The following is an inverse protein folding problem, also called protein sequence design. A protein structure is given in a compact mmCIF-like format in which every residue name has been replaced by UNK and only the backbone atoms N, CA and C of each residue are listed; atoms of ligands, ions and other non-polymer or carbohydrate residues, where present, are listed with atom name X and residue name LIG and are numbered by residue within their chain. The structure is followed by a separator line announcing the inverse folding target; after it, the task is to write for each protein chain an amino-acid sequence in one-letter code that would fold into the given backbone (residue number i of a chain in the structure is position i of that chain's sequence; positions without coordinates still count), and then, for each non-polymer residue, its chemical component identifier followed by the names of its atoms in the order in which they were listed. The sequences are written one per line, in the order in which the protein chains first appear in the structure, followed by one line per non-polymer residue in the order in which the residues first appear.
data_IF_907377871302
#
_entry.id   IF_907377871302
#
_cell.length_a   1.000
_cell.length_b   1.000
_cell.length_c   1.000
_cell.angle_alpha   90.00
_cell.angle_beta   90.00
_cell.angle_gamma   90.00
#
_symmetry.space_group_name_H-M   'P 1'
#
loop_
_entity.id
_entity.type
_entity.pdbx_description
1 polymer ?
#
# COMPACT_ATOMS: atom_id res chain seq x y z
N UNK A 1 0.87 -23.35 19.79
CA UNK A 1 1.69 -21.55 19.54
C UNK A 1 1.00 -21.13 18.75
N UNK A 2 0.54 -19.92 17.73
CA UNK A 2 -0.04 -19.68 17.16
C UNK A 2 0.73 -18.42 16.80
N UNK A 3 0.96 -18.07 15.32
CA UNK A 3 1.46 -16.45 14.90
C UNK A 3 0.32 -15.21 14.86
N UNK A 4 1.17 -14.19 15.50
CA UNK A 4 -0.09 -12.68 15.23
C UNK A 4 0.40 -12.18 14.14
N UNK A 5 -0.61 -11.89 13.21
CA UNK A 5 -0.33 -11.15 12.04
C UNK A 5 0.03 -9.59 12.65
N UNK A 6 0.96 -8.60 12.35
CA UNK A 6 1.41 -7.26 13.12
C UNK A 6 1.13 -6.23 11.62
N UNK A 7 1.95 -6.76 10.53
CA UNK A 7 1.70 -5.85 9.60
C UNK A 7 2.92 -6.27 8.47
N UNK A 8 2.82 -5.25 7.35
CA UNK A 8 3.17 -5.66 6.12
C UNK A 8 4.34 -4.64 6.32
N UNK A 9 5.71 -5.21 5.60
CA UNK A 9 6.80 -4.35 5.56
C UNK A 9 7.30 -3.82 4.19
N UNK A 10 7.16 -2.93 3.50
CA UNK A 10 7.63 -2.41 2.38
C UNK A 10 8.12 -1.88 2.22
N UNK A 11 9.82 -2.46 1.25
CA UNK A 11 11.00 -1.84 1.42
C UNK A 11 10.46 -0.47 -0.02
N UNK A 12 11.28 0.63 0.23
CA UNK A 12 11.36 1.46 -0.65
C UNK A 12 12.52 1.86 -0.94
N UNK A 13 12.75 2.95 -1.39
CA UNK A 13 13.35 3.95 -1.32
C UNK A 13 13.89 5.38 -0.63
N UNK A 14 12.33 5.61 -1.01
CA UNK A 14 11.71 7.35 -0.03
C UNK A 14 10.60 6.74 0.84
N UNK A 15 11.02 6.27 1.78
CA UNK A 15 9.69 5.98 3.16
C UNK A 15 8.54 7.19 3.34
N UNK A 16 9.37 8.47 3.34
CA UNK A 16 8.36 9.44 3.34
C UNK A 16 7.80 9.64 2.29
N UNK A 17 8.03 9.84 1.05
CA UNK A 17 7.06 10.01 -0.10
C UNK A 17 6.09 8.68 -0.05
N UNK A 18 6.66 7.58 -0.11
CA UNK A 18 5.55 6.42 -0.20
C UNK A 18 4.53 6.15 0.91
N UNK A 19 5.07 6.59 2.34
CA UNK A 19 4.08 6.56 3.37
C UNK A 19 3.10 7.67 3.15
N UNK A 20 3.07 8.67 2.57
CA UNK A 20 2.36 10.19 1.99
C UNK A 20 1.17 9.39 1.27
N UNK A 21 1.96 8.95 -0.15
CA UNK A 21 0.69 8.16 -0.86
C UNK A 21 -0.14 7.55 -0.16
N UNK A 22 0.47 6.32 0.57
CA UNK A 22 -0.89 5.11 1.69
C UNK A 22 -1.31 6.11 2.55
N UNK A 23 -0.58 6.68 3.22
CA UNK A 23 -1.58 7.50 3.82
C UNK A 23 -2.66 8.07 3.62
N UNK A 24 -2.64 9.17 2.28
CA UNK A 24 -3.66 10.03 2.11
C UNK A 24 -4.57 8.65 1.30
N UNK A 25 -4.05 7.46 0.34
CA UNK A 25 -4.57 6.51 -0.02
C UNK A 25 -6.01 5.57 0.87
N UNK A 26 -5.22 5.48 2.11
CA UNK A 26 -6.19 4.76 2.70
C UNK A 26 -6.98 5.87 4.02
N UNK A 27 -6.63 6.75 4.17
CA UNK A 27 -7.18 7.86 4.90
C UNK A 27 -7.15 7.29 6.63
N UNK A 28 -5.59 6.51 6.61
CA UNK A 28 -4.90 6.27 8.23
C UNK A 28 -4.32 7.83 8.62
N UNK A 29 -4.89 7.70 10.15
CA UNK A 29 -4.35 9.30 10.47
C UNK A 29 -2.91 8.59 11.41
N UNK A 30 -2.44 7.16 11.87
CA UNK A 30 -1.40 6.98 12.56
C UNK A 30 -0.43 7.33 12.06
N UNK A 31 0.92 7.38 12.29
CA UNK A 31 1.56 7.89 11.64
C UNK A 31 3.28 7.91 12.88
N UNK A 32 4.60 6.99 12.47
CA UNK A 32 4.97 7.13 12.92
C UNK A 32 6.89 6.93 12.18
N UNK A 33 7.60 7.02 13.32
CA UNK A 33 8.93 7.10 12.46
C UNK A 33 9.87 6.01 13.42
N UNK A 34 10.38 5.32 12.58
CA UNK A 34 11.39 4.28 13.59
C UNK A 34 12.79 4.71 13.55
N UNK A 35 13.56 4.42 14.23
CA UNK A 35 15.12 4.72 14.27
C UNK A 35 16.35 4.16 13.08
N UNK A 36 15.26 3.15 12.45
CA UNK A 36 16.25 2.98 10.83
C UNK A 36 15.70 3.93 9.79
N UNK A 37 15.42 4.79 9.98
CA UNK A 37 14.33 5.35 8.88
C UNK A 37 13.45 5.19 8.22
N UNK A 38 12.27 4.34 8.86
CA UNK A 38 11.46 3.60 8.66
C UNK A 38 10.15 4.18 8.79
N UNK A 39 9.38 4.47 7.86
CA UNK A 39 7.89 5.10 8.47
C UNK A 39 6.82 4.15 8.72
N UNK A 40 5.79 4.45 9.60
CA UNK A 40 4.95 3.18 10.12
C UNK A 40 3.61 4.02 10.12
N UNK A 41 2.64 3.36 8.95
CA UNK A 41 1.67 3.91 9.29
C UNK A 41 0.79 3.05 9.70
N UNK A 42 -0.55 3.27 10.39
CA UNK A 42 -1.79 2.62 11.15
C UNK A 42 -2.95 3.28 10.82
N UNK A 43 -3.73 2.21 10.98
CA UNK A 43 -5.28 3.09 10.87
C UNK A 43 -5.50 4.13 11.83
N UNK A 44 -4.94 4.43 12.89
CA UNK A 44 -5.56 4.90 14.01
C UNK A 44 -4.59 5.54 15.12
N UNK A 45 -4.47 6.91 14.80
CA UNK A 45 -2.90 7.01 16.22
C UNK A 45 -3.20 5.99 17.58
N UNK A 46 -2.03 6.11 18.30
CA UNK A 46 -2.01 5.03 19.62
C UNK A 46 -2.61 3.75 19.32
N UNK A 47 -2.29 3.17 18.03
CA UNK A 47 -2.44 1.61 17.88
C UNK A 47 -1.56 0.74 18.67
N UNK A 48 -2.17 -0.45 19.29
CA UNK A 48 -1.27 -1.52 20.14
C UNK A 48 -0.72 -2.35 19.18
N UNK A 49 0.09 -2.99 19.94
CA UNK A 49 0.95 -3.94 19.35
C UNK A 49 0.38 -4.78 18.83
N UNK A 50 -0.77 -5.62 19.10
CA UNK A 50 -1.96 -6.29 18.19
C UNK A 50 -3.12 -5.76 17.68
N UNK A 51 -3.05 -4.71 17.41
CA UNK A 51 -4.10 -3.88 16.97
C UNK A 51 -4.35 -4.38 15.75
N UNK A 52 -4.88 -3.94 14.76
CA UNK A 52 -5.11 -3.69 13.16
C UNK A 52 -3.55 -3.59 12.18
N UNK A 53 -3.90 -4.55 11.62
CA UNK A 53 -2.48 -4.75 10.61
C UNK A 53 -1.81 -3.23 10.16
N UNK A 54 -0.19 -2.90 11.00
CA UNK A 54 0.18 -1.87 10.25
C UNK A 54 0.81 -2.01 8.93
N UNK A 55 1.51 -0.85 8.31
CA UNK A 55 2.07 -0.46 6.89
C UNK A 55 3.11 0.06 7.26
N UNK A 56 4.60 -0.66 6.92
CA UNK A 56 5.89 -0.14 7.19
C UNK A 56 6.87 0.11 5.93
N UNK A 57 6.92 1.01 5.96
CA UNK A 57 8.01 1.78 4.81
C UNK A 57 9.58 1.84 4.73
N UNK A 58 10.51 0.79 4.69
CA UNK A 58 11.50 1.01 5.37
C UNK A 58 12.41 0.92 4.19
N UNK A 59 13.68 2.02 4.34
CA UNK A 59 14.64 2.41 3.34
C UNK A 59 15.38 1.07 3.13
N UNK A 60 15.87 0.96 1.41
CA UNK A 60 16.86 0.06 1.38
C UNK A 60 17.26 0.45 -0.42
N UNK A 61 18.55 0.14 -0.42
CA UNK A 61 19.39 0.47 -1.69
C UNK A 61 18.68 -0.18 -3.13
N UNK A 62 18.71 -0.93 -2.86
CA UNK A 62 17.52 -1.75 -4.28
C UNK A 62 16.12 -1.40 -4.81
N UNK A 63 16.36 -0.99 -5.91
CA UNK A 63 15.22 -0.62 -6.44
C UNK A 63 14.06 -1.72 -6.95
N UNK A 64 12.92 -1.37 -7.29
CA UNK A 64 12.03 -2.23 -7.46
C UNK A 64 12.40 -2.50 -9.02
N UNK A 65 12.48 -3.99 -9.43
CA UNK A 65 12.76 -4.51 -10.50
C UNK A 65 12.11 -5.42 -11.68
N UNK A 66 11.63 -6.14 -10.42
CA UNK A 66 10.51 -7.22 -10.95
C UNK A 66 9.00 -7.07 -10.20
N UNK A 67 7.81 -7.20 -10.87
CA UNK A 67 6.74 -7.75 -10.38
C UNK A 67 6.62 -8.23 -8.79
N UNK A 68 6.06 -7.25 -8.20
CA UNK A 68 5.55 -8.16 -6.76
C UNK A 68 5.35 -9.55 -7.18
N UNK A 69 5.84 -10.37 -6.14
CA UNK A 69 5.49 -12.07 -5.62
C UNK A 69 4.29 -11.44 -4.54
N UNK A 70 4.29 -10.96 -3.43
CA UNK A 70 2.83 -10.55 -2.79
C UNK A 70 2.20 -8.80 -3.38
N UNK A 71 0.99 -8.56 -3.27
CA UNK A 71 0.38 -7.79 -3.82
C UNK A 71 -0.88 -7.37 -2.87
N UNK A 72 -1.26 -6.57 -2.47
CA UNK A 72 -2.30 -6.30 -1.64
C UNK A 72 -3.32 -5.93 -2.56
N UNK A 73 -4.46 -6.23 -1.79
CA UNK A 73 -5.91 -5.91 -2.24
C UNK A 73 -6.74 -5.05 -1.40
N UNK A 74 -7.25 -4.22 -1.97
CA UNK A 74 -8.19 -3.23 -1.34
C UNK A 74 -9.67 -3.30 -1.89
N UNK A 75 -10.67 -2.99 -1.20
CA UNK A 75 -12.36 -2.94 -1.69
C UNK A 75 -12.66 -1.38 -2.26
N UNK A 76 -13.09 -1.55 -2.66
CA UNK A 76 -13.87 0.18 -3.30
C UNK A 76 -15.06 -0.21 -3.67
N UNK A 77 -16.11 0.87 -2.71
CA UNK A 77 -17.52 0.85 -3.22
C UNK A 77 -17.71 1.11 -5.00
N UNK A 78 -16.79 2.51 -4.96
CA UNK A 78 -16.76 3.54 -6.05
C UNK A 78 -15.42 3.33 -6.46
N UNK A 79 -15.01 1.82 -7.26
CA UNK A 79 -13.89 1.73 -8.60
C UNK A 79 -13.26 2.85 -8.79
N UNK A 80 -14.20 2.78 -9.96
CA UNK A 80 -13.95 3.99 -10.72
C UNK A 80 -13.20 5.42 -10.27
N UNK A 81 -13.96 5.93 -9.26
CA UNK A 81 -13.80 7.01 -8.39
C UNK A 81 -12.56 7.46 -7.44
N UNK A 82 -12.25 5.90 -6.79
CA UNK A 82 -11.43 5.71 -6.07
C UNK A 82 -9.45 5.86 -7.07
N UNK A 83 -10.10 4.73 -8.19
CA UNK A 83 -8.48 4.63 -8.99
C UNK A 83 -8.61 5.97 -9.54
N UNK A 84 -9.02 7.03 -9.71
CA UNK A 84 -9.54 8.34 -10.06
C UNK A 84 -8.65 9.29 -9.20
N UNK A 85 -8.77 8.57 -7.94
CA UNK A 85 -8.46 9.37 -6.87
C UNK A 85 -6.81 9.19 -6.82
N UNK A 86 -6.49 7.70 -6.67
CA UNK A 86 -5.15 7.47 -6.44
C UNK A 86 -4.30 7.58 -7.37
N UNK A 87 -4.98 7.64 -8.99
CA UNK A 87 -4.03 8.43 -9.83
C UNK A 87 -3.41 9.54 -9.66
N UNK A 88 -4.65 10.63 -9.00
CA UNK A 88 -4.22 11.89 -8.86
C UNK A 88 -3.13 11.95 -7.48
N UNK A 89 -3.27 11.14 -6.92
CA UNK A 89 -2.08 10.63 -5.81
C UNK A 89 -0.42 10.35 -5.87
N UNK A 90 -0.61 9.51 -7.66
CA UNK A 90 0.59 9.30 -8.33
C UNK A 90 0.90 8.13 -8.50
N UNK A 91 -0.01 6.87 -8.53
CA UNK A 91 -0.58 5.66 -8.97
C UNK A 91 -0.67 5.43 -10.21
N UNK A 92 -0.12 4.71 -10.70
CA UNK A 92 -0.81 4.45 -12.31
C UNK A 92 -1.00 3.02 -12.22
N UNK A 93 -2.03 2.80 -13.67
CA UNK A 93 -2.48 1.75 -14.34
C UNK A 93 -1.10 0.62 -14.71
N UNK A 94 -0.94 -0.13 -14.27
CA UNK A 94 -0.35 -1.49 -14.64
C UNK A 94 -0.83 -2.51 -15.30
N UNK A 95 -0.12 -2.96 -16.63
CA UNK A 95 -0.43 -4.50 -17.17
C UNK A 95 0.05 -5.79 -16.33
N UNK A 96 -0.54 -6.50 -16.05
CA UNK A 96 0.32 -7.80 -15.45
C UNK A 96 0.12 -8.91 -15.79
N UNK A 97 -1.32 -9.02 -16.71
CA UNK A 97 -1.20 -10.19 -17.74
C UNK A 97 -3.02 -10.32 -16.93
N UNK A 98 -3.41 -9.50 -16.40
CA UNK A 98 -5.03 -9.58 -16.35
C UNK A 98 -6.28 -9.77 -17.20
N UNK A 99 -5.59 -9.60 -18.14
CA UNK A 99 -6.53 -9.39 -19.51
C UNK A 99 -7.73 -8.58 -19.05
N UNK A 100 -8.82 -8.68 -19.23
CA UNK A 100 -10.36 -7.42 -19.44
C UNK A 100 -11.05 -7.73 -18.24
N UNK A 101 -10.36 -8.64 -17.10
CA UNK A 101 -11.07 -8.65 -15.94
C UNK A 101 -11.57 -7.51 -14.90
N UNK A 102 -12.86 -7.11 -15.15
CA UNK A 102 -13.31 -5.74 -14.34
C UNK A 102 -13.35 -6.07 -13.13
N UNK A 103 -13.03 -7.02 -12.17
CA UNK A 103 -13.28 -6.92 -10.97
C UNK A 103 -12.51 -6.77 -9.94
N UNK A 104 -11.36 -6.28 -11.01
CA UNK A 104 -10.09 -5.51 -10.08
C UNK A 104 -9.48 -4.97 -11.10
N UNK A 105 -9.12 -3.79 -10.54
CA UNK A 105 -7.89 -2.39 -11.69
C UNK A 105 -6.11 -2.88 -10.65
N UNK A 106 -5.40 -3.16 -11.29
CA UNK A 106 -3.95 -3.13 -10.93
C UNK A 106 -3.37 -1.76 -11.20
N UNK A 107 -2.79 -1.39 -10.36
CA UNK A 107 -1.82 -0.14 -10.17
C UNK A 107 -0.58 -0.11 -9.28
N UNK A 108 0.26 0.63 -9.82
CA UNK A 108 1.27 0.76 -9.01
C UNK A 108 1.43 1.95 -7.94
N UNK A 109 1.93 1.69 -6.92
CA UNK A 109 2.23 3.17 -6.01
C UNK A 109 3.15 3.91 -6.63
N UNK A 110 3.73 5.04 -6.05
CA UNK A 110 4.55 6.38 -6.68
C UNK A 110 6.36 5.66 -6.59
N UNK A 111 6.32 4.19 -5.64
CA UNK A 111 7.82 3.16 -6.57
C UNK A 111 7.34 2.14 -7.09
N UNK A 112 6.20 2.29 -7.39
CA UNK A 112 5.98 1.00 -8.86
C UNK A 112 5.58 -0.34 -8.00
N UNK A 113 4.98 -0.17 -6.59
CA UNK A 113 4.88 -1.40 -6.30
C UNK A 113 3.12 -1.62 -6.78
N UNK A 114 3.06 -3.26 -7.11
CA UNK A 114 1.48 -3.21 -7.74
C UNK A 114 0.71 -4.05 -6.53
N UNK A 115 -0.85 -3.29 -6.85
CA UNK A 115 -1.64 -3.47 -5.64
C UNK A 115 -2.91 -3.46 -6.75
N UNK A 116 -4.01 -3.96 -5.95
CA UNK A 116 -5.16 -4.05 -7.10
C UNK A 116 -6.60 -3.77 -6.07
N UNK A 117 -7.49 -2.88 -6.71
CA UNK A 117 -8.46 -2.22 -6.16
C UNK A 117 -9.78 -3.36 -6.79
N UNK A 118 -10.39 -3.25 -5.53
CA UNK A 118 -11.41 -4.58 -6.30
C UNK A 118 -12.84 -4.00 -6.10
N UNK A 119 -13.44 -3.90 -7.33
CA UNK A 119 -14.63 -3.90 -7.09
C UNK A 119 -15.45 -4.41 -5.89
N UNK A 120 -16.61 -3.90 -5.46
CA UNK A 120 -17.95 -4.54 -4.64
C UNK A 120 -18.35 -5.60 -5.28
N UNK A 121 -18.45 -7.05 -4.85
CA UNK A 121 -19.34 -7.41 -5.89
C UNK A 121 -21.07 -7.81 -5.33
#
# INVERSE_FOLDING_TARGET
MTLTFTGVVIDCADPAAVADFWQQALGWSGRDSGSRGEVILEPQEGETTYGPPSLVFQPVPEGKAVKNRVHLDFHSADQAADVARLEALGARRVDVGQGDDKTFVVLADVEGNEFCVLSEA
#
